data_IF_011336662063
#
_entry.id   IF_011336662063
#
_cell.length_a   1.000
_cell.length_b   1.000
_cell.length_c   1.000
_cell.angle_alpha   90.00
_cell.angle_beta   90.00
_cell.angle_gamma   90.00
#
_symmetry.space_group_name_H-M   'P 1'
#
loop_
_entity.id
_entity.type
_entity.pdbx_description
1 polymer ?
#
# COMPACT_ATOMS: atom_id res chain seq x y z
N UNK A 1 -1.30 11.81 -35.60
CA UNK A 1 -0.79 9.97 -34.99
C UNK A 1 -0.41 9.56 -34.08
N UNK A 2 0.95 10.90 -32.58
CA UNK A 2 0.51 10.31 -31.61
C UNK A 2 -0.49 10.52 -30.68
N UNK A 3 -1.53 11.23 -31.10
CA UNK A 3 -2.71 11.59 -30.03
C UNK A 3 -3.85 10.18 -30.02
N UNK A 4 -3.53 9.14 -30.73
CA UNK A 4 -4.72 8.04 -31.04
C UNK A 4 -4.01 6.84 -29.82
N UNK A 5 -2.63 7.44 -29.21
CA UNK A 5 -2.14 6.38 -28.69
C UNK A 5 -2.85 6.01 -27.41
N UNK A 6 -2.48 7.89 -26.31
CA UNK A 6 -2.64 7.92 -25.07
C UNK A 6 -4.00 8.14 -24.62
N UNK A 7 -5.38 8.04 -25.71
CA UNK A 7 -6.60 8.03 -25.53
C UNK A 7 -6.83 10.05 -25.02
N UNK A 8 -8.09 10.29 -24.60
CA UNK A 8 -7.96 11.89 -23.83
C UNK A 8 -9.08 11.41 -22.95
N UNK A 9 -8.50 11.82 -21.63
CA UNK A 9 -9.29 12.27 -20.84
C UNK A 9 -10.71 12.89 -20.64
N UNK A 10 -11.78 12.46 -20.40
CA UNK A 10 -12.90 13.42 -20.30
C UNK A 10 -13.57 13.31 -18.90
N UNK A 11 -13.78 14.34 -18.39
CA UNK A 11 -14.71 14.54 -16.66
C UNK A 11 -16.43 14.04 -17.34
N UNK A 12 -16.62 12.91 -17.05
CA UNK A 12 -18.06 13.18 -17.30
C UNK A 12 -18.58 13.60 -16.31
N UNK A 13 -19.96 14.06 -16.89
CA UNK A 13 -20.95 14.63 -15.58
C UNK A 13 -21.97 13.42 -15.15
N UNK A 14 -22.07 12.86 -13.89
CA UNK A 14 -22.47 11.69 -13.44
C UNK A 14 -23.74 12.41 -12.85
N UNK A 15 -25.03 11.19 -12.28
CA UNK A 15 -25.99 11.95 -12.11
C UNK A 15 -25.83 10.54 -10.80
N UNK A 16 -26.98 11.08 -9.36
CA UNK A 16 -28.02 9.75 -8.87
C UNK A 16 -27.17 9.59 -7.83
N UNK A 17 -27.44 8.65 -7.24
CA UNK A 17 -26.72 8.46 -5.94
C UNK A 17 -25.41 8.28 -5.98
N UNK A 18 -24.35 9.37 -5.95
CA UNK A 18 -23.18 9.39 -6.26
C UNK A 18 -22.78 8.76 -4.87
N UNK A 19 -21.81 7.30 -5.13
CA UNK A 19 -21.00 7.29 -4.35
C UNK A 19 -20.00 7.87 -3.60
N UNK A 20 -19.28 7.68 -2.02
CA UNK A 20 -18.65 8.66 -1.18
C UNK A 20 -17.49 8.49 -1.57
N UNK A 21 -16.06 9.75 -1.37
CA UNK A 21 -14.83 9.21 -1.51
C UNK A 21 -14.55 8.13 -1.03
N UNK A 22 -13.19 7.12 -1.33
CA UNK A 22 -13.16 5.70 -1.15
C UNK A 22 -11.62 5.51 -2.07
N UNK A 23 -11.14 4.96 -1.15
CA UNK A 23 -9.96 3.86 -1.83
C UNK A 23 -10.23 2.59 -1.46
N UNK A 24 -9.14 1.76 -2.29
CA UNK A 24 -9.40 0.50 -2.39
C UNK A 24 -10.75 -0.51 -2.42
N UNK A 25 -11.27 -0.28 -3.07
CA UNK A 25 -12.85 -0.41 -3.31
C UNK A 25 -12.79 -1.55 -4.75
N UNK A 26 -13.57 -2.36 -5.13
CA UNK A 26 -13.36 -3.31 -6.38
C UNK A 26 -14.34 -2.33 -7.53
N UNK A 27 -14.57 -2.35 -8.81
CA UNK A 27 -15.35 -1.91 -9.90
C UNK A 27 -15.24 -3.30 -10.76
N UNK A 28 -16.24 -3.63 -10.59
CA UNK A 28 -16.69 -4.79 -11.92
C UNK A 28 -17.83 -4.29 -13.11
N UNK A 29 -17.48 -4.56 -14.31
CA UNK A 29 -18.71 -4.44 -15.45
C UNK A 29 -19.23 -5.96 -15.15
N UNK A 30 -20.64 -5.66 -15.57
CA UNK A 30 -21.59 -6.72 -15.72
C UNK A 30 -22.51 -5.83 -16.65
N UNK A 31 -22.75 -6.75 -17.69
CA UNK A 31 -23.44 -5.94 -19.10
C UNK A 31 -22.79 -4.86 -19.21
N UNK A 32 -24.06 -3.78 -18.99
CA UNK A 32 -23.49 -2.44 -18.74
C UNK A 32 -23.29 -1.36 -18.17
N UNK A 33 -23.67 -1.98 -16.79
CA UNK A 33 -23.38 -1.52 -15.07
C UNK A 33 -21.70 -1.80 -14.50
N UNK A 34 -21.50 -0.69 -14.61
CA UNK A 34 -20.23 -0.68 -13.62
C UNK A 34 -20.56 -0.88 -12.29
N UNK A 35 -20.07 -2.11 -11.34
CA UNK A 35 -20.81 -1.91 -9.91
C UNK A 35 -19.40 -1.77 -8.48
N UNK A 36 -19.76 -1.08 -8.11
CA UNK A 36 -18.58 -0.57 -6.66
C UNK A 36 -19.14 -1.30 -5.80
N UNK A 37 -18.19 -1.81 -5.07
CA UNK A 37 -18.29 -2.76 -3.78
C UNK A 37 -17.40 -2.34 -2.72
N UNK A 38 -17.67 -2.07 -1.74
CA UNK A 38 -16.60 -1.51 -0.59
C UNK A 38 -15.84 -0.71 -0.50
N UNK A 39 -14.70 -0.92 -0.13
CA UNK A 39 -13.50 -0.04 0.06
C UNK A 39 -13.02 1.38 1.28
N UNK A 40 -12.73 1.80 1.86
CA UNK A 40 -12.33 2.72 2.59
C UNK A 40 -12.46 4.46 2.55
N UNK A 41 -12.54 5.09 3.22
CA UNK A 41 -12.57 6.84 3.56
C UNK A 41 -11.67 6.65 4.60
N UNK A 42 -10.57 7.52 4.07
CA UNK A 42 -9.53 8.15 4.91
C UNK A 42 -10.60 8.86 5.85
N UNK A 43 -10.93 10.53 5.29
CA UNK A 43 -11.52 11.31 6.01
C UNK A 43 -12.77 11.00 7.14
N UNK A 44 -13.53 9.60 6.31
CA UNK A 44 -14.39 9.15 8.06
C UNK A 44 -13.93 8.04 8.32
N UNK A 45 -12.72 7.89 8.54
CA UNK A 45 -12.17 6.59 8.85
C UNK A 45 -12.94 5.30 8.72
N UNK A 46 -13.58 4.91 7.80
CA UNK A 46 -14.98 4.12 7.15
C UNK A 46 -14.60 3.41 6.52
N UNK A 47 -14.81 2.15 6.85
CA UNK A 47 -14.70 0.31 5.77
C UNK A 47 -16.20 0.87 5.19
N UNK A 48 -16.86 0.19 3.64
CA UNK A 48 -17.82 0.36 3.34
C UNK A 48 -17.89 -1.40 2.85
N UNK A 49 -19.36 -1.83 2.96
CA UNK A 49 -19.83 -2.69 2.39
C UNK A 49 -20.98 -2.49 1.16
N UNK A 50 -21.26 -1.37 0.98
CA UNK A 50 -22.24 -1.10 0.24
C UNK A 50 -22.10 -1.12 -1.21
N UNK A 51 -22.83 -0.80 -1.69
CA UNK A 51 -22.93 -1.50 -3.27
C UNK A 51 -23.47 -0.03 -4.47
N UNK A 52 -22.71 0.23 -5.39
CA UNK A 52 -23.30 0.66 -6.41
C UNK A 52 -23.43 -0.06 -7.42
N UNK A 53 -24.47 0.77 -8.70
CA UNK A 53 -24.05 0.47 -9.87
C UNK A 53 -24.11 1.74 -10.40
N UNK A 54 -23.45 2.02 -11.51
CA UNK A 54 -23.02 3.36 -12.51
C UNK A 54 -23.95 2.72 -13.80
N UNK A 55 -24.45 2.89 -14.44
CA UNK A 55 -25.11 2.75 -15.60
C UNK A 55 -24.56 3.26 -16.81
N UNK A 56 -23.44 2.68 -17.43
CA UNK A 56 -22.52 3.43 -18.60
C UNK A 56 -23.63 4.14 -19.80
N UNK A 57 -24.26 3.87 -20.21
CA UNK A 57 -25.50 4.60 -21.11
C UNK A 57 -25.88 5.82 -20.22
N UNK A 58 -26.38 6.11 -19.62
CA UNK A 58 -26.67 7.01 -18.87
C UNK A 58 -26.52 7.86 -17.93
N UNK A 59 -25.22 7.15 -17.36
CA UNK A 59 -24.00 8.12 -16.21
C UNK A 59 -24.54 8.15 -15.24
N UNK A 60 -25.55 7.49 -14.49
CA UNK A 60 -26.21 7.44 -13.33
C UNK A 60 -25.66 6.39 -12.42
N UNK A 61 -25.48 6.80 -11.21
CA UNK A 61 -25.62 5.63 -9.94
C UNK A 61 -26.84 5.39 -9.27
N UNK A 62 -26.50 4.51 -8.70
CA UNK A 62 -27.77 3.78 -8.22
C UNK A 62 -27.32 3.12 -6.60
N UNK A 63 -27.89 3.94 -5.43
CA UNK A 63 -27.52 2.72 -4.62
C UNK A 63 -28.10 1.46 -4.19
N UNK A 64 -27.79 0.64 -4.50
CA UNK A 64 -28.27 -0.78 -4.08
C UNK A 64 -28.50 -1.26 -2.97
N UNK A 65 -29.60 -1.93 -2.15
CA UNK A 65 -29.68 -2.27 -0.98
C UNK A 65 -30.29 -3.79 -1.85
N UNK A 66 -29.30 -4.52 -1.55
CA UNK A 66 -28.76 -6.16 -1.72
C UNK A 66 -29.46 -6.32 -0.86
N UNK A 67 -30.43 -8.10 -0.59
CA UNK A 67 -30.82 -8.82 0.39
C UNK A 67 -29.64 -10.48 0.41
N UNK A 68 -29.73 -11.14 0.89
CA UNK A 68 -28.77 -11.81 1.81
C UNK A 68 -27.82 -11.45 2.71
N UNK A 69 -27.06 -12.27 2.84
CA UNK A 69 -25.50 -12.11 3.86
C UNK A 69 -24.43 -11.28 2.92
N UNK A 70 -24.37 -9.48 3.68
CA UNK A 70 -23.49 -9.37 2.69
C UNK A 70 -22.03 -9.69 3.37
N UNK A 71 -20.91 -9.42 2.76
CA UNK A 71 -19.59 -9.41 3.58
C UNK A 71 -19.83 -7.98 4.01
N UNK A 72 -18.72 -8.45 5.66
CA UNK A 72 -18.33 -7.43 6.33
C UNK A 72 -17.62 -5.97 6.19
N UNK A 73 -17.69 -4.69 6.38
CA UNK A 73 -17.08 -3.85 5.68
C UNK A 73 -15.39 -4.06 5.54
N UNK A 74 -15.12 -3.83 4.40
CA UNK A 74 -13.78 -3.91 3.86
C UNK A 74 -13.27 -3.31 2.88
N UNK A 75 -12.21 -3.33 2.60
CA UNK A 75 -11.26 -3.08 1.57
C UNK A 75 -10.31 -3.61 1.32
N UNK A 76 -9.94 -3.54 -0.10
CA UNK A 76 -8.36 -3.91 -0.60
C UNK A 76 -9.14 -5.66 -0.95
N UNK A 77 -10.17 -5.66 -1.08
CA UNK A 77 -10.93 -7.48 -1.68
C UNK A 77 -10.50 -7.16 -3.24
N UNK A 78 -10.40 -8.46 -3.75
CA UNK A 78 -10.69 -8.33 -5.22
C UNK A 78 -11.89 -8.55 -5.63
N UNK A 79 -12.64 -8.43 -6.81
CA UNK A 79 -13.86 -8.64 -7.45
C UNK A 79 -13.67 -9.18 -8.74
N UNK A 80 -14.76 -10.63 -8.99
CA UNK A 80 -14.24 -11.12 -10.40
C UNK A 80 -15.93 -10.86 -10.78
N UNK A 81 -15.80 -10.62 -12.44
CA UNK A 81 -17.36 -10.70 -12.80
C UNK A 81 -17.46 -12.04 -13.63
N UNK A 82 -17.88 -13.24 -13.26
CA UNK A 82 -18.43 -14.60 -13.64
C UNK A 82 -19.85 -14.54 -14.11
N UNK A 83 -20.34 -15.12 -14.97
CA UNK A 83 -21.60 -15.47 -15.32
C UNK A 83 -22.77 -14.01 -15.06
N UNK A 84 -21.74 -13.03 -15.55
CA UNK A 84 -23.09 -12.01 -14.48
C UNK A 84 -23.69 -11.87 -13.27
N UNK A 85 -22.70 -12.72 -12.18
CA UNK A 85 -21.99 -12.13 -10.65
C UNK A 85 -21.24 -11.73 -10.79
N UNK A 86 -20.53 -11.72 -8.94
CA UNK A 86 -19.41 -10.58 -8.68
C UNK A 86 -19.23 -11.36 -7.63
N UNK A 87 -17.79 -12.62 -7.80
CA UNK A 87 -17.17 -13.11 -7.22
C UNK A 87 -15.88 -12.28 -6.12
N UNK A 88 -16.57 -11.96 -4.69
CA UNK A 88 -15.50 -10.83 -3.95
C UNK A 88 -14.46 -12.21 -2.81
N UNK A 89 -13.25 -11.73 -2.80
CA UNK A 89 -12.32 -12.87 -1.86
C UNK A 89 -11.53 -11.77 -1.02
N UNK A 90 -11.46 -12.07 -0.39
CA UNK A 90 -10.52 -11.64 0.93
C UNK A 90 -11.12 -10.15 1.31
N UNK A 91 -9.62 -9.24 1.63
CA UNK A 91 -9.87 -7.84 2.24
C UNK A 91 -9.10 -8.41 3.16
N UNK A 92 -9.30 -6.56 4.01
CA UNK A 92 -9.08 -6.37 5.68
C UNK A 92 -10.69 -5.70 5.61
N UNK A 93 -10.87 -5.79 7.60
CA UNK A 93 -11.94 -5.36 8.24
C UNK A 93 -11.62 -4.57 8.87
N UNK A 94 -12.18 -3.99 9.50
CA UNK A 94 -11.89 -3.16 11.28
C UNK A 94 -12.51 -3.91 12.15
N UNK A 95 -11.76 -3.88 13.54
CA UNK A 95 -11.10 -4.82 14.17
C UNK A 95 -11.48 -4.01 15.77
N UNK A 96 -11.92 -4.34 16.39
CA UNK A 96 -12.16 -3.31 18.17
C UNK A 96 -10.44 -3.93 18.61
N UNK A 97 -10.00 -2.82 19.06
CA UNK A 97 -8.49 -3.19 19.71
C UNK A 97 -8.37 -4.04 20.90
N UNK A 98 -7.68 -5.38 21.30
CA UNK A 98 -7.50 -6.18 22.19
C UNK A 98 -8.18 -7.81 21.85
N UNK A 99 -8.56 -8.09 20.58
CA UNK A 99 -8.34 -9.58 20.35
C UNK A 99 -7.00 -10.45 20.53
N UNK A 100 -7.14 -11.36 21.14
CA UNK A 100 -6.39 -12.75 20.99
C UNK A 100 -5.54 -12.86 19.50
N UNK A 101 -5.54 -11.92 18.09
CA UNK A 101 -5.34 -12.30 17.19
C UNK A 101 -5.71 -11.32 16.57
N UNK A 102 -5.22 -9.81 17.29
CA UNK A 102 -5.11 -8.89 16.57
C UNK A 102 -3.59 -8.69 16.23
N UNK A 103 -3.63 -8.08 15.04
CA UNK A 103 -2.52 -6.95 14.59
C UNK A 103 -2.53 -5.09 15.50
N UNK A 104 -2.11 -5.73 16.82
CA UNK A 104 -2.98 -4.42 18.30
C UNK A 104 -2.33 -3.28 17.30
N UNK A 105 -1.30 -2.96 16.50
CA UNK A 105 -0.62 -1.78 15.79
C UNK A 105 -1.60 -1.29 15.32
N UNK A 106 -2.37 -1.56 14.26
CA UNK A 106 -3.42 -1.39 13.36
C UNK A 106 -5.02 -1.29 13.13
N UNK A 107 -5.08 -2.62 14.24
CA UNK A 107 -7.09 -2.45 14.88
C UNK A 107 -7.38 -3.26 13.23
N UNK A 108 -6.89 -4.32 12.44
CA UNK A 108 -7.59 -4.56 11.60
C UNK A 108 -6.97 -5.71 11.23
N UNK A 109 -8.46 -6.82 10.84
CA UNK A 109 -8.02 -7.67 10.07
C UNK A 109 -8.30 -8.71 8.85
N UNK A 110 -7.39 -9.58 8.21
CA UNK A 110 -7.23 -9.96 7.03
C UNK A 110 -8.71 -11.22 6.87
N UNK A 111 -8.98 -11.50 5.90
CA UNK A 111 -10.15 -12.38 5.36
C UNK A 111 -9.56 -13.06 4.79
N UNK A 112 -10.37 -14.06 4.28
CA UNK A 112 -10.21 -15.01 3.05
C UNK A 112 -11.05 -15.67 2.65
N UNK A 113 -12.66 -14.92 3.10
CA UNK A 113 -14.18 -15.45 2.86
C UNK A 113 -14.27 -15.47 1.25
N UNK A 114 -15.29 -15.97 0.97
CA UNK A 114 -15.74 -16.00 -0.37
C UNK A 114 -17.36 -15.78 -0.26
N UNK A 115 -17.63 -14.68 -1.30
CA UNK A 115 -19.02 -13.85 -1.36
C UNK A 115 -19.39 -13.91 -2.75
N UNK A 116 -20.54 -13.76 -3.31
CA UNK A 116 -21.00 -13.52 -4.45
C UNK A 116 -22.09 -13.12 -4.42
N UNK A 117 -21.76 -11.63 -5.46
CA UNK A 117 -22.91 -11.01 -5.29
C UNK A 117 -23.73 -11.05 -6.65
N UNK A 118 -25.10 -11.40 -6.53
CA UNK A 118 -25.81 -11.77 -7.97
C UNK A 118 -26.64 -10.52 -7.98
N UNK A 119 -26.09 -9.85 -9.07
CA UNK A 119 -27.43 -8.21 -9.77
C UNK A 119 -28.24 -8.20 -9.98
N UNK A 120 -28.66 -10.35 -10.07
CA UNK A 120 -30.14 -9.89 -10.76
C UNK A 120 -30.78 -11.75 -9.51
N UNK A 121 -30.87 -11.44 -8.51
CA UNK A 121 -32.01 -10.98 -8.10
C UNK A 121 -31.74 -9.53 -7.66
N UNK A 122 -30.62 -9.08 -7.24
CA UNK A 122 -29.96 -8.41 -6.53
C UNK A 122 -29.75 -9.13 -4.77
N UNK A 123 -28.74 -10.12 -4.74
CA UNK A 123 -29.05 -10.49 -3.48
C UNK A 123 -27.71 -11.07 -3.86
N UNK A 124 -27.01 -11.56 -1.96
CA UNK A 124 -25.73 -12.04 -1.94
C UNK A 124 -25.79 -13.52 -1.68
N UNK A 125 -24.41 -14.15 -1.20
CA UNK A 125 -24.73 -15.37 -1.10
C UNK A 125 -23.19 -15.56 -0.71
N UNK A 126 -22.55 -16.54 0.31
CA UNK A 126 -21.79 -16.49 0.83
C UNK A 126 -21.18 -18.03 0.61
N UNK A 127 -19.84 -18.73 0.02
CA UNK A 127 -19.51 -19.49 -0.36
C UNK A 127 -18.44 -19.95 0.51
N UNK A 128 -18.42 -21.46 0.48
CA UNK A 128 -17.07 -21.86 1.36
C UNK A 128 -16.72 -23.28 0.22
N UNK A 129 -15.64 -22.92 -0.42
CA UNK A 129 -14.85 -23.69 -1.34
C UNK A 129 -14.47 -24.70 -0.40
N UNK A 130 -14.40 -26.00 -1.35
CA UNK A 130 -13.26 -27.08 -1.03
C UNK A 130 -12.06 -26.29 -1.17
N UNK A 131 -11.28 -27.59 -0.45
CA UNK A 131 -9.48 -27.58 -0.78
C UNK A 131 -8.94 -26.53 -0.36
N UNK A 132 -7.48 -26.92 -0.75
CA UNK A 132 -6.48 -25.43 -0.17
C UNK A 132 -6.47 -23.91 -1.06
N UNK A 133 -7.33 -23.29 -0.17
CA UNK A 133 -7.19 -21.48 -0.72
C UNK A 133 -5.95 -20.91 -0.08
N UNK A 134 -6.32 -19.51 -0.46
CA UNK A 134 -5.25 -18.58 -0.11
C UNK A 134 -5.65 -17.95 0.96
N UNK A 135 -4.02 -18.05 2.19
CA UNK A 135 -4.17 -17.63 3.49
C UNK A 135 -4.97 -15.72 3.38
N UNK A 136 -5.81 -15.31 4.72
CA UNK A 136 -6.15 -14.61 4.58
C UNK A 136 -5.63 -13.24 4.36
N UNK A 137 -6.35 -12.37 3.35
CA UNK A 137 -5.27 -11.15 2.42
C UNK A 137 -5.38 -9.95 1.87
N UNK A 138 -4.85 -8.90 1.74
CA UNK A 138 -5.41 -7.97 0.98
C UNK A 138 -4.81 -7.43 0.05
N UNK A 139 -5.39 -6.78 -0.79
CA UNK A 139 -3.99 -6.00 -1.93
C UNK A 139 -3.81 -6.75 -3.43
N UNK A 140 -4.06 -8.37 -3.25
CA UNK A 140 -4.14 -9.25 -4.26
C UNK A 140 -4.22 -9.06 -5.61
N UNK A 141 -3.87 -9.66 -6.25
CA UNK A 141 -4.24 -9.23 -7.85
C UNK A 141 -5.49 -10.88 -8.00
N UNK A 142 -6.42 -10.04 -8.87
CA UNK A 142 -7.28 -11.46 -9.04
C UNK A 142 -7.61 -11.13 -10.94
N UNK A 143 -7.71 -12.46 -11.31
CA UNK A 143 -7.97 -12.25 -13.15
C UNK A 143 -8.96 -13.55 -13.55
N UNK A 144 -10.01 -13.52 -14.59
CA UNK A 144 -10.57 -14.18 -14.63
C UNK A 144 -10.02 -14.94 -15.71
N UNK A 145 -10.03 -16.70 -16.11
CA UNK A 145 -9.95 -17.17 -17.23
C UNK A 145 -10.64 -18.12 -17.46
N UNK A 146 -11.69 -17.95 -18.66
CA UNK A 146 -12.98 -19.07 -18.37
C UNK A 146 -13.81 -19.38 -17.19
N UNK A 147 -13.76 -20.24 -16.26
CA UNK A 147 -14.94 -20.13 -15.08
C UNK A 147 -14.02 -19.92 -14.11
N UNK A 148 -12.75 -19.46 -13.69
CA UNK A 148 -11.79 -19.65 -13.25
C UNK A 148 -11.43 -18.63 -12.63
N UNK A 149 -10.72 -18.47 -11.35
CA UNK A 149 -10.57 -17.15 -10.78
C UNK A 149 -8.94 -17.56 -10.33
N UNK A 150 -8.01 -16.45 -10.72
CA UNK A 150 -6.59 -16.91 -9.89
C UNK A 150 -6.44 -15.92 -9.44
N UNK A 151 -5.27 -16.17 -8.38
CA UNK A 151 -5.02 -15.21 -7.05
C UNK A 151 -3.72 -15.27 -6.81
N UNK A 152 -3.61 -13.68 -7.08
CA UNK A 152 -1.57 -13.64 -6.79
C UNK A 152 -1.45 -12.69 -6.32
N UNK A 153 -0.32 -13.15 -4.71
CA UNK A 153 0.17 -12.34 -4.02
C UNK A 153 -0.78 -11.40 -2.68
N UNK A 154 -0.70 -10.47 -2.85
CA UNK A 154 -1.36 -9.61 -1.45
C UNK A 154 -0.57 -9.45 -0.77
N UNK A 155 -1.13 -9.23 0.41
CA UNK A 155 -0.70 -8.99 2.24
C UNK A 155 -1.10 -9.64 2.91
N UNK A 156 -0.67 -9.76 4.23
CA UNK A 156 -1.46 -10.30 5.74
C UNK A 156 -0.79 -9.49 7.04
N UNK A 157 -0.99 -9.42 7.86
CA UNK A 157 -0.30 -9.56 9.12
C UNK A 157 0.04 -10.46 9.20
N UNK A 158 1.64 -10.10 9.47
CA UNK A 158 2.27 -11.59 10.16
C UNK A 158 3.52 -10.39 11.33
N UNK A 159 3.02 -10.73 12.73
CA UNK A 159 3.79 -9.72 13.63
C UNK A 159 5.09 -10.02 14.04
N UNK A 160 5.88 -11.16 13.00
CA UNK A 160 7.64 -11.22 12.53
C UNK A 160 7.76 -12.08 11.43
N UNK A 161 7.72 -11.43 10.34
CA UNK A 161 8.55 -11.91 9.11
C UNK A 161 9.02 -10.72 8.06
N UNK A 162 10.39 -10.43 8.59
CA UNK A 162 10.97 -9.96 7.12
C UNK A 162 11.09 -11.11 6.16
N UNK A 163 11.15 -10.93 5.10
CA UNK A 163 11.64 -10.06 4.39
C UNK A 163 10.00 -9.24 3.15
N UNK A 164 9.74 -8.13 4.00
CA UNK A 164 8.68 -7.13 3.13
C UNK A 164 7.87 -7.42 2.63
N UNK A 165 6.74 -7.39 2.88
CA UNK A 165 5.54 -7.30 3.12
C UNK A 165 4.20 -7.47 1.81
N UNK A 166 4.86 -8.93 1.16
CA UNK A 166 3.90 -10.00 0.17
C UNK A 166 3.86 -10.94 -0.03
N UNK A 167 2.69 -11.77 -0.71
CA UNK A 167 3.12 -13.07 -1.23
C UNK A 167 3.64 -13.33 -2.75
N UNK A 168 3.87 -14.21 -2.52
CA UNK A 168 4.57 -14.41 -4.10
C UNK A 168 3.27 -15.95 -4.96
N UNK A 169 3.06 -16.54 -3.91
CA UNK A 169 1.60 -17.56 -4.15
C UNK A 169 1.06 -17.57 -5.39
N UNK A 170 0.36 -18.53 -6.10
CA UNK A 170 -0.43 -18.73 -7.07
C UNK A 170 -1.86 -19.27 -6.88
N UNK A 171 -2.98 -19.20 -6.50
CA UNK A 171 -3.84 -20.42 -6.13
C UNK A 171 -5.21 -20.08 -7.63
N UNK A 172 -5.71 -20.90 -7.52
CA UNK A 172 -6.84 -20.87 -8.49
C UNK A 172 -8.20 -21.48 -7.97
N UNK A 173 -9.00 -20.87 -8.17
CA UNK A 173 -10.77 -20.71 -7.84
C UNK A 173 -11.42 -21.13 -8.82
N UNK A 174 -11.93 -22.72 -8.91
CA UNK A 174 -12.54 -23.24 -9.93
C UNK A 174 -14.20 -22.90 -9.19
N UNK A 175 -15.15 -22.16 -10.54
CA UNK A 175 -16.20 -21.93 -10.11
C UNK A 175 -17.11 -22.86 -10.32
N UNK A 176 -16.57 -23.75 -11.45
CA UNK A 176 -17.72 -25.14 -11.75
C UNK A 176 -17.65 -26.20 -10.40
N UNK A 177 -16.92 -26.57 -9.47
CA UNK A 177 -16.55 -27.36 -8.73
C UNK A 177 -16.63 -26.44 -7.06
N UNK A 178 -16.65 -25.54 -7.08
CA UNK A 178 -16.10 -24.39 -6.03
C UNK A 178 -15.53 -24.89 -5.15
N UNK A 179 -14.16 -25.00 -5.51
CA UNK A 179 -12.81 -25.55 -5.22
C UNK A 179 -11.46 -25.03 -5.54
N UNK A 180 -10.54 -24.97 -4.50
CA UNK A 180 -9.57 -23.86 -4.53
C UNK A 180 -8.14 -24.93 -4.94
N UNK A 181 -7.54 -24.88 -5.45
CA UNK A 181 -5.98 -25.66 -5.41
C UNK A 181 -5.04 -24.47 -5.44
N UNK A 182 -4.00 -24.65 -4.83
CA UNK A 182 -2.49 -24.03 -4.89
C UNK A 182 -1.63 -24.57 -6.16
N UNK A 183 -1.56 -23.07 -7.32
CA UNK A 183 -1.27 -24.08 -8.04
C UNK A 183 0.63 -24.34 -8.39
N UNK A 184 1.15 -25.56 -8.68
CA UNK A 184 2.48 -25.16 -9.10
C UNK A 184 3.07 -25.28 -10.67
N UNK A 185 3.56 -24.05 -10.28
CA UNK A 185 4.48 -23.51 -11.14
C UNK A 185 5.76 -23.62 -11.29
N UNK A 186 6.15 -23.39 -12.22
CA UNK A 186 7.77 -23.22 -12.93
C UNK A 186 8.09 -22.62 -13.39
N UNK A 187 9.91 -21.81 -13.33
CA UNK A 187 10.63 -20.88 -13.74
C UNK A 187 10.52 -20.30 -12.22
N UNK A 188 10.93 -18.41 -12.60
CA UNK A 188 10.98 -17.75 -11.35
C UNK A 188 9.73 -17.03 -11.32
N UNK A 189 8.57 -17.35 -10.54
CA UNK A 189 8.11 -16.18 -10.25
C UNK A 189 8.04 -14.56 -9.75
N UNK A 190 7.23 -13.80 -9.88
CA UNK A 190 7.43 -12.33 -9.42
C UNK A 190 8.12 -12.51 -8.22
N UNK A 191 8.89 -11.40 -7.62
CA UNK A 191 9.24 -11.51 -6.39
C UNK A 191 7.62 -11.32 -5.37
N UNK A 192 7.93 -11.74 -4.30
CA UNK A 192 6.44 -11.22 -2.94
C UNK A 192 6.15 -9.70 -3.18
N UNK A 193 5.07 -9.59 -3.73
CA UNK A 193 4.58 -8.22 -3.93
C UNK A 193 2.97 -8.39 -3.07
N UNK A 194 2.37 -7.38 -3.20
CA UNK A 194 0.83 -6.63 -3.18
C UNK A 194 0.88 -5.28 -4.07
N UNK A 195 -0.68 -4.94 -4.38
CA UNK A 195 -0.83 -3.78 -5.28
C UNK A 195 -0.32 -4.00 -6.39
N UNK A 196 -0.17 -4.99 -7.09
CA UNK A 196 0.14 -5.80 -8.74
C UNK A 196 -1.04 -5.61 -9.52
N UNK A 197 -0.83 -5.64 -10.77
CA UNK A 197 -1.80 -5.93 -11.18
C UNK A 197 -2.14 -6.79 -12.11
N UNK A 198 -3.34 -7.84 -12.47
CA UNK A 198 -2.76 -9.03 -13.18
C UNK A 198 -4.06 -8.61 -14.15
N UNK A 199 -3.51 -9.12 -15.49
CA UNK A 199 -4.29 -8.74 -16.79
C UNK A 199 -4.54 -10.59 -17.84
N UNK A 200 -5.40 -10.74 -17.66
CA UNK A 200 -5.65 -11.80 -19.51
C UNK A 200 -5.57 -11.02 -20.72
N UNK A 201 -4.22 -11.64 -21.09
CA UNK A 201 -4.50 -11.46 -22.49
C UNK A 201 -4.43 -12.19 -23.94
N UNK A 202 -5.22 -12.91 -23.47
CA UNK A 202 -5.50 -14.02 -24.73
C UNK A 202 -4.38 -15.30 -24.52
N UNK A 203 -5.12 -16.52 -25.24
CA UNK A 203 -3.99 -17.60 -25.34
C UNK A 203 -3.57 -18.54 -24.40
N UNK A 204 -4.53 -18.47 -23.11
CA UNK A 204 -4.09 -18.89 -21.69
C UNK A 204 -2.78 -18.53 -20.91
N UNK A 205 -2.81 -17.04 -21.33
CA UNK A 205 -1.84 -16.16 -20.80
C UNK A 205 -2.21 -14.85 -19.57
N UNK A 206 -1.56 -14.80 -18.94
CA UNK A 206 -1.82 -13.86 -17.42
C UNK A 206 -0.57 -12.56 -17.72
N UNK A 207 -0.54 -11.24 -17.58
CA UNK A 207 0.23 -10.31 -17.69
C UNK A 207 -0.33 -9.83 -16.12
N UNK A 208 1.36 -10.22 -15.45
CA UNK A 208 1.83 -9.45 -14.26
C UNK A 208 2.74 -8.49 -14.39
N UNK A 209 2.03 -6.83 -13.74
CA UNK A 209 3.06 -5.84 -13.75
C UNK A 209 2.91 -5.32 -12.41
N UNK A 210 4.03 -4.65 -12.22
CA UNK A 210 4.58 -4.10 -10.81
C UNK A 210 3.92 -4.38 -9.59
N UNK A 211 3.86 -3.92 -8.52
CA UNK A 211 3.46 -4.07 -7.48
C UNK A 211 4.55 -3.64 -6.40
N UNK A 212 4.44 -4.16 -4.97
CA UNK A 212 5.26 -3.78 -3.97
C UNK A 212 5.54 -4.41 -2.90
N UNK A 213 6.82 -4.80 -2.89
CA UNK A 213 7.49 -5.39 -1.96
C UNK A 213 8.30 -4.77 -0.94
N UNK A 214 9.55 -5.01 -0.63
CA UNK A 214 10.52 -4.20 -0.33
C UNK A 214 10.78 -2.63 -1.14
N UNK A 215 10.50 -2.93 -2.49
CA UNK A 215 10.75 -1.81 -3.31
C UNK A 215 9.53 -1.94 -4.08
N UNK A 216 9.08 -0.74 -4.69
CA UNK A 216 8.13 -0.83 -5.89
C UNK A 216 8.69 -0.97 -7.30
N UNK A 217 7.83 -1.92 -7.62
CA UNK A 217 8.74 -2.44 -9.16
C UNK A 217 7.59 -2.34 -10.54
N UNK A 218 8.29 -2.66 -11.43
CA UNK A 218 8.18 -2.41 -12.76
C UNK A 218 8.39 -3.37 -13.51
N UNK A 219 7.87 -4.59 -12.83
CA UNK A 219 8.77 -5.92 -13.54
C UNK A 219 7.40 -6.34 -14.52
N UNK A 220 7.49 -7.24 -15.46
CA UNK A 220 6.74 -7.28 -16.50
C UNK A 220 6.50 -9.20 -16.45
N UNK A 221 6.03 -9.84 -15.95
CA UNK A 221 5.85 -11.31 -15.78
C UNK A 221 4.94 -12.01 -16.22
N UNK A 222 4.42 -12.79 -17.63
CA UNK A 222 3.56 -13.52 -18.14
C UNK A 222 3.83 -15.25 -17.55
N UNK A 223 2.59 -15.73 -16.88
CA UNK A 223 2.32 -16.54 -17.13
C UNK A 223 1.77 -17.25 -18.00
N UNK A 224 2.16 -18.39 -18.75
CA UNK A 224 1.19 -19.70 -19.28
C UNK A 224 1.07 -20.84 -18.90
N UNK A 225 -0.89 -20.45 -18.83
CA UNK A 225 -1.42 -21.53 -18.17
C UNK A 225 -1.68 -22.76 -18.81
N UNK A 226 -1.30 -23.00 -20.08
CA UNK A 226 -1.19 -24.33 -20.42
C UNK A 226 0.06 -25.34 -19.57
N UNK A 227 1.71 -24.40 -19.55
CA UNK A 227 2.42 -25.27 -19.00
C UNK A 227 2.96 -24.77 -17.20
N UNK A 228 1.90 -23.84 -17.19
CA UNK A 228 2.11 -22.90 -15.81
C UNK A 228 3.25 -22.65 -14.93
N UNK A 229 3.89 -22.07 -16.63
CA UNK A 229 5.54 -21.77 -16.34
C UNK A 229 4.95 -19.77 -16.38
N UNK A 230 6.32 -19.51 -15.98
CA UNK A 230 6.43 -17.76 -15.70
C UNK A 230 7.65 -17.58 -16.48
N UNK A 231 7.68 -16.57 -16.92
CA UNK A 231 8.52 -16.02 -18.27
C UNK A 231 8.83 -14.22 -17.65
N UNK A 232 10.03 -13.89 -17.46
CA UNK A 232 9.90 -12.55 -17.90
C UNK A 232 10.33 -11.95 -18.56
N UNK A 233 9.90 -10.47 -18.61
CA UNK A 233 9.79 -9.64 -20.02
C UNK A 233 10.65 -8.51 -19.17
N UNK A 234 11.51 -7.62 -20.54
CA UNK A 234 11.92 -6.33 -20.70
C UNK A 234 11.23 -5.83 -21.59
N UNK A 235 10.69 -4.56 -21.24
CA UNK A 235 9.81 -3.72 -21.96
C UNK A 235 11.01 -3.01 -22.71
N UNK A 236 10.39 -3.08 -24.26
CA UNK A 236 11.98 -2.49 -25.25
C UNK A 236 11.44 -1.23 -25.75
N UNK A 237 10.18 -0.22 -25.43
CA UNK A 237 10.46 0.97 -25.28
C UNK A 237 10.94 1.83 -24.08
N UNK A 238 10.43 3.05 -23.95
CA UNK A 238 11.23 3.93 -22.63
C UNK A 238 10.43 3.10 -21.59
N UNK A 239 11.40 3.16 -20.37
CA UNK A 239 11.20 2.11 -18.74
C UNK A 239 9.79 2.53 -18.14
N UNK A 240 9.07 1.67 -18.66
CA UNK A 240 7.62 1.75 -17.45
C UNK A 240 8.04 2.01 -16.28
N UNK A 241 7.38 3.15 -15.35
CA UNK A 241 7.43 3.48 -13.84
C UNK A 241 7.16 2.64 -13.43
N UNK A 242 7.68 2.24 -12.03
CA UNK A 242 7.54 1.42 -11.19
C UNK A 242 6.08 1.95 -10.47
N UNK A 243 5.31 1.32 -10.05
CA UNK A 243 4.00 1.50 -9.58
C UNK A 243 3.69 0.12 -8.94
N UNK A 244 2.36 0.42 -7.88
CA UNK A 244 1.65 -0.24 -7.26
C UNK A 244 0.12 0.35 -7.00
N UNK A 245 -1.00 -0.52 -6.43
CA UNK A 245 -2.16 0.25 -6.52
C UNK A 245 -2.50 1.10 -8.13
N UNK A 246 -2.05 0.64 -9.07
CA UNK A 246 -2.81 1.15 -10.19
C UNK A 246 -3.50 0.17 -10.83
N UNK A 247 -4.19 0.89 -11.85
CA UNK A 247 -5.24 -0.11 -12.67
C UNK A 247 -4.41 -0.52 -13.78
N UNK A 248 -4.77 -1.57 -14.50
CA UNK A 248 -4.57 -2.38 -15.37
C UNK A 248 -5.82 -3.15 -16.72
N UNK A 249 -5.78 -2.75 -17.79
CA UNK A 249 -6.91 -2.96 -18.54
C UNK A 249 -6.82 -3.53 -19.72
N UNK A 250 -7.06 -4.82 -20.14
CA UNK A 250 -6.57 -5.11 -21.91
C UNK A 250 -7.66 -4.18 -22.27
N UNK A 251 -7.06 -3.49 -23.72
CA UNK A 251 -7.48 -2.80 -24.96
C UNK A 251 -7.36 -3.86 -25.89
N UNK A 252 -8.54 -3.72 -27.45
CA UNK A 252 -8.57 -3.85 -28.15
C UNK A 252 -7.09 -3.74 -29.11
N UNK A 253 -6.90 -4.36 -29.76
CA UNK A 253 -5.30 -4.59 -30.31
C UNK A 253 -4.30 -4.57 -29.53
N UNK A 254 -4.39 -5.87 -28.58
CA UNK A 254 -3.16 -6.56 -27.58
C UNK A 254 -2.51 -5.32 -26.94
N UNK A 255 -2.84 -3.95 -26.39
CA UNK A 255 -2.46 -3.63 -25.70
C UNK A 255 -3.17 -3.65 -24.20
N UNK A 256 -2.13 -3.53 -23.34
CA UNK A 256 -2.38 -3.24 -21.31
C UNK A 256 -2.31 -1.97 -21.46
N UNK A 257 -3.49 -1.35 -20.76
CA UNK A 257 -3.22 0.00 -20.25
C UNK A 257 -3.03 0.34 -19.08
N UNK A 258 -1.78 1.02 -18.54
CA UNK A 258 -1.74 1.19 -16.93
C UNK A 258 -1.91 2.05 -16.70
N UNK A 259 -2.91 2.56 -15.16
CA UNK A 259 -3.25 3.90 -15.24
C UNK A 259 -2.88 4.04 -13.41
N UNK A 260 -2.36 5.34 -13.15
CA UNK A 260 -2.47 5.65 -12.06
C UNK A 260 -1.21 5.36 -11.07
N UNK A 261 -1.66 4.92 -9.59
CA UNK A 261 -0.53 4.22 -8.69
C UNK A 261 0.20 4.94 -8.13
N UNK A 262 1.06 4.77 -7.01
CA UNK A 262 2.44 4.92 -6.46
C UNK A 262 3.84 4.47 -6.96
N UNK A 263 4.41 5.12 -6.80
CA UNK A 263 6.02 5.19 -6.37
C UNK A 263 6.85 5.32 -5.10
N UNK A 264 8.09 5.68 -5.35
CA UNK A 264 8.34 5.94 -4.34
C UNK A 264 8.77 7.32 -4.01
N UNK A 265 8.25 8.75 -4.76
CA UNK A 265 7.91 9.70 -4.80
C UNK A 265 6.73 10.16 -4.81
N UNK A 266 5.71 9.62 -4.93
CA UNK A 266 4.23 9.73 -4.82
C UNK A 266 3.22 9.60 -5.67
N UNK A 267 2.11 9.67 -5.93
CA UNK A 267 0.65 9.45 -6.67
C UNK A 267 1.17 9.64 -8.28
N UNK A 268 0.78 8.57 -8.89
CA UNK A 268 1.11 9.03 -10.07
C UNK A 268 -0.69 9.36 -10.81
N UNK A 269 -0.18 10.26 -11.66
CA UNK A 269 -1.42 10.20 -12.79
C UNK A 269 -1.13 9.85 -14.37
N UNK A 270 -0.13 9.12 -14.74
CA UNK A 270 0.50 8.40 -16.25
C UNK A 270 -0.51 7.90 -16.31
N UNK A 271 -0.64 7.92 -17.72
CA UNK A 271 -1.17 6.39 -18.95
C UNK A 271 0.26 5.97 -19.09
N UNK A 272 0.47 4.83 -19.01
CA UNK A 272 1.79 3.86 -19.69
C UNK A 272 0.63 2.28 -20.42
N UNK A 273 1.28 2.38 -21.65
CA UNK A 273 0.47 1.01 -22.10
C UNK A 273 1.93 0.01 -22.81
N UNK A 274 1.62 -1.32 -22.63
CA UNK A 274 2.33 -2.21 -23.41
C UNK A 274 1.47 -2.68 -24.26
N UNK A 275 2.31 -2.71 -25.41
CA UNK A 275 2.18 -3.79 -26.54
C UNK A 275 2.15 -5.21 -26.83
N UNK A 276 1.66 -5.97 -27.09
CA UNK A 276 1.77 -7.69 -26.41
C UNK A 276 1.64 -7.88 -28.08
N UNK A 277 2.34 -8.73 -28.75
CA UNK A 277 4.55 -9.08 -27.94
C UNK A 277 5.19 -7.93 -28.26
N UNK A 278 4.82 -7.09 -29.54
CA UNK A 278 5.77 -5.99 -29.82
C UNK A 278 6.86 -5.50 -29.13
N UNK A 279 6.25 -5.33 -27.81
CA UNK A 279 7.08 -4.24 -26.85
C UNK A 279 7.60 -5.49 -25.88
N UNK A 280 7.51 -6.31 -25.79
CA UNK A 280 8.50 -7.49 -24.64
C UNK A 280 9.63 -8.30 -25.09
N UNK A 281 10.46 -8.26 -24.52
CA UNK A 281 11.66 -9.00 -24.75
C UNK A 281 11.65 -9.88 -23.33
N UNK A 282 11.58 -11.31 -23.90
CA UNK A 282 11.74 -12.07 -22.95
C UNK A 282 13.29 -12.34 -22.39
N UNK A 283 13.72 -12.33 -21.21
CA UNK A 283 14.53 -12.28 -20.77
C UNK A 283 15.18 -13.60 -20.04
N UNK A 284 16.33 -13.98 -20.68
CA UNK A 284 16.56 -15.36 -19.90
C UNK A 284 17.07 -15.69 -18.25
N UNK A 285 16.16 -16.72 -17.84
CA UNK A 285 17.08 -16.65 -16.35
C UNK A 285 18.43 -16.03 -16.06
N UNK A 286 19.42 -16.92 -16.51
CA UNK A 286 20.53 -16.24 -16.37
C UNK A 286 21.01 -14.56 -15.96
N UNK A 287 20.46 -14.16 -17.10
CA UNK A 287 20.73 -12.51 -17.24
C UNK A 287 20.26 -11.89 -16.24
N UNK A 288 18.81 -12.23 -15.76
CA UNK A 288 17.80 -11.85 -14.94
C UNK A 288 18.89 -11.91 -13.35
N UNK A 289 19.35 -13.45 -13.04
CA UNK A 289 20.16 -13.73 -12.16
C UNK A 289 20.83 -12.75 -12.07
N UNK A 290 21.84 -12.73 -12.69
CA UNK A 290 23.20 -11.87 -12.87
C UNK A 290 22.87 -10.37 -12.51
N UNK A 291 21.69 -9.97 -13.27
CA UNK A 291 21.43 -8.73 -12.87
C UNK A 291 21.41 -8.66 -11.13
N UNK A 292 20.43 -9.27 -10.65
CA UNK A 292 19.71 -9.14 -9.61
C UNK A 292 21.03 -9.06 -8.69
N UNK A 293 22.37 -10.11 -8.89
CA UNK A 293 23.44 -10.08 -7.93
C UNK A 293 24.10 -9.08 -7.80
N UNK A 294 24.00 -8.33 -9.16
CA UNK A 294 24.98 -6.47 -9.28
C UNK A 294 24.00 -6.12 -8.87
N UNK A 295 23.01 -5.71 -8.59
CA UNK A 295 21.84 -5.01 -8.13
C UNK A 295 22.14 -4.56 -5.98
N UNK A 296 21.98 -6.62 -6.01
CA UNK A 296 22.18 -6.70 -4.23
C UNK A 296 23.47 -6.30 -4.27
N UNK A 297 24.55 -6.43 -5.01
CA UNK A 297 25.87 -6.19 -5.00
C UNK A 297 26.62 -4.38 -4.14
N UNK A 298 25.53 -3.46 -5.34
CA UNK A 298 25.45 -2.26 -5.11
C UNK A 298 24.70 -1.60 -3.82
N UNK A 299 23.63 -2.39 -3.83
CA UNK A 299 22.36 -2.25 -2.50
C UNK A 299 23.83 -2.38 -1.58
N UNK A 300 24.42 -3.07 -0.95
CA UNK A 300 24.35 -3.63 -0.13
C UNK A 300 26.02 -2.51 0.24
N UNK A 301 26.61 -2.08 -0.80
CA UNK A 301 27.30 -1.05 -0.56
C UNK A 301 27.35 0.23 -0.58
N UNK A 302 26.05 0.95 -1.36
CA UNK A 302 25.24 2.04 -0.58
C UNK A 302 24.77 2.29 0.97
N UNK A 303 24.27 0.90 1.24
CA UNK A 303 24.00 0.60 2.76
C UNK A 303 25.27 0.63 3.64
N UNK A 304 26.85 0.17 3.00
CA UNK A 304 27.46 0.25 4.09
C UNK A 304 27.97 1.75 4.45
N UNK A 305 27.88 2.38 2.92
CA UNK A 305 28.30 3.82 2.73
C UNK A 305 27.49 4.69 3.51
N UNK A 306 25.94 4.75 3.81
CA UNK A 306 25.08 4.89 4.38
C UNK A 306 25.31 4.62 5.95
N UNK A 307 25.81 3.73 6.24
CA UNK A 307 25.55 3.34 8.04
C UNK A 307 27.22 3.97 8.45
N UNK A 308 28.27 4.15 7.69
CA UNK A 308 29.46 4.68 8.07
C UNK A 308 29.07 6.49 8.20
N UNK A 309 28.34 7.30 7.35
CA UNK A 309 28.27 8.27 7.47
C UNK A 309 26.76 8.63 8.82
N UNK A 310 25.97 7.04 9.06
CA UNK A 310 24.98 7.53 10.00
C UNK A 310 26.27 7.25 11.68
N UNK A 311 27.25 6.49 11.68
CA UNK A 311 28.10 6.49 12.42
C UNK A 311 28.90 7.74 12.90
N UNK A 312 29.37 8.50 11.59
CA UNK A 312 30.02 9.69 11.82
C UNK A 312 29.45 10.91 12.35
N UNK A 313 27.92 10.63 11.99
CA UNK A 313 26.81 11.72 12.53
C UNK A 313 26.49 12.08 13.75
N UNK A 314 26.89 10.87 14.08
CA UNK A 314 26.29 9.66 15.48
C UNK A 314 27.28 10.23 16.82
N UNK A 315 28.88 10.25 16.14
CA UNK A 315 29.77 10.80 16.88
C UNK A 315 30.10 12.11 16.88
N UNK A 316 29.68 12.94 15.83
CA UNK A 316 29.91 14.51 16.48
C UNK A 316 28.57 14.94 17.00
N UNK A 317 27.45 14.27 17.12
CA UNK A 317 26.18 14.95 18.08
C UNK A 317 26.68 14.24 19.36
N UNK A 318 27.84 13.53 19.70
CA UNK A 318 27.98 12.88 20.96
C UNK A 318 29.12 14.02 21.46
N UNK A 319 30.26 14.35 20.20
CA UNK A 319 30.63 15.47 20.93
C UNK A 319 30.41 16.54 20.91
N UNK A 320 29.29 16.98 20.31
CA UNK A 320 28.48 18.69 20.24
C UNK A 320 27.90 18.34 21.83
N UNK A 321 27.21 16.91 22.26
CA UNK A 321 26.77 17.02 23.78
C UNK A 321 27.60 16.85 24.96
N UNK A 322 28.90 16.65 24.91
CA UNK A 322 30.07 16.51 25.67
C UNK A 322 30.63 18.26 26.23
N UNK A 323 30.41 18.60 24.84
CA UNK A 323 30.59 20.32 24.72
C UNK A 323 29.61 21.09 25.52
N UNK A 324 28.48 20.86 25.12
CA UNK A 324 27.06 21.57 25.69
C UNK A 324 27.23 21.50 27.75
N UNK A 325 27.74 20.54 27.80
CA UNK A 325 27.79 19.27 29.27
C UNK A 325 28.52 20.70 29.88
N UNK A 326 30.38 20.67 29.40
CA UNK A 326 31.14 21.33 29.53
C UNK A 326 31.01 22.79 30.15
N UNK A 327 29.74 23.50 28.88
CA UNK A 327 29.50 24.97 28.91
C UNK A 327 28.50 25.14 29.80
N UNK A 328 27.71 24.45 30.33
CA UNK A 328 26.56 24.55 31.46
C UNK A 328 27.14 24.33 32.40
N UNK A 329 28.24 23.51 33.15
CA UNK A 329 28.82 23.20 33.96
C UNK A 329 29.84 24.39 34.52
N UNK A 330 30.49 25.27 33.56
CA UNK A 330 30.82 26.44 33.12
C UNK A 330 29.85 27.72 33.80
N UNK A 331 28.88 27.96 33.28
CA UNK A 331 27.78 28.51 33.36
C UNK A 331 27.22 28.59 34.68
N UNK A 332 27.17 27.12 35.26
CA UNK A 332 26.68 27.02 36.62
C UNK A 332 27.85 27.38 37.81
N UNK A 333 28.64 27.19 37.37
CA UNK A 333 30.14 27.85 38.39
C UNK A 333 29.88 29.31 38.08
N UNK A 334 29.96 30.15 37.12
CA UNK A 334 29.82 31.62 37.20
C UNK A 334 28.62 31.84 37.67
N UNK A 335 27.60 31.40 37.57
CA UNK A 335 26.45 31.81 38.16
C UNK A 335 26.24 31.65 40.03
N UNK A 336 26.60 30.50 40.49
CA UNK A 336 27.67 30.37 41.70
C UNK A 336 28.27 31.43 42.30
N UNK A 337 29.02 32.04 41.73
CA UNK A 337 30.14 32.79 41.76
C UNK A 337 29.36 34.39 41.97
N UNK A 338 28.54 34.05 41.16
CA UNK A 338 27.58 35.67 41.21
C UNK A 338 26.52 35.77 42.11
N UNK A 339 26.15 34.37 42.55
CA UNK A 339 25.20 34.57 43.91
C UNK A 339 25.91 35.23 44.93
N UNK A 340 27.50 34.14 45.57
CA UNK A 340 27.87 34.91 46.24
C UNK A 340 28.40 36.36 46.46
N UNK A 341 28.98 36.92 45.21
CA UNK A 341 29.13 38.59 45.21
C UNK A 341 27.91 38.50 45.95
N UNK A 342 26.55 38.98 45.15
CA UNK A 342 25.55 39.05 45.05
C UNK A 342 25.03 39.07 46.87
N UNK A 343 25.17 37.80 47.58
CA UNK A 343 25.17 38.03 49.53
C UNK A 343 26.14 38.89 49.61
N UNK A 344 27.08 39.12 49.43
CA UNK A 344 28.09 39.60 50.14
C UNK A 344 27.54 41.30 49.96
N UNK A 345 27.24 42.16 49.01
CA UNK A 345 26.42 43.03 48.73
C UNK A 345 25.19 43.34 49.54
N UNK A 346 24.31 42.26 49.34
CA UNK A 346 23.55 42.17 50.12
C UNK A 346 23.39 42.76 51.76
N UNK A 347 24.70 42.33 52.62
CA UNK A 347 25.02 42.02 53.47
C UNK A 347 25.66 43.01 54.00
N UNK A 348 26.19 43.94 52.97
CA UNK A 348 27.33 45.12 53.42
C UNK A 348 25.97 46.15 53.04
N UNK A 349 24.73 46.06 52.10
CA UNK A 349 23.64 47.40 52.60
C UNK A 349 23.08 46.84 54.02
N UNK A 350 22.80 45.52 54.03
CA UNK A 350 22.29 45.60 55.06
C UNK A 350 22.76 46.43 56.68
N UNK A 351 24.14 46.29 57.00
CA UNK A 351 25.47 46.83 57.40
C UNK A 351 25.13 48.31 57.48
N UNK A 352 24.95 49.29 56.10
CA UNK A 352 25.00 50.52 56.39
C UNK A 352 23.65 50.71 56.46
N UNK A 353 22.36 50.52 56.02
CA UNK A 353 21.29 50.63 57.16
C UNK A 353 21.22 50.78 58.65
N UNK A 354 21.23 49.31 58.88
CA UNK A 354 22.02 49.46 60.72
C UNK A 354 22.60 50.91 60.68
N UNK A 355 23.91 51.03 60.14
CA UNK A 355 25.04 52.58 60.64
C UNK A 355 24.15 53.91 60.40
N UNK A 356 23.55 53.42 59.39
CA UNK A 356 22.36 54.80 59.23
C UNK A 356 21.28 55.23 59.90
N UNK A 357 20.79 54.18 60.31
CA UNK A 357 19.60 54.09 61.38
C UNK A 357 19.96 54.30 63.05
N UNK A 358 21.26 54.29 63.23
CA UNK A 358 21.66 54.85 64.47
C UNK A 358 22.80 56.12 64.59
N UNK A 359 22.74 56.19 63.35
CA UNK A 359 23.55 58.01 63.07
C UNK A 359 21.91 58.85 63.20
N UNK A 360 21.03 58.44 62.59
CA UNK A 360 19.54 59.58 62.71
C UNK A 360 19.02 59.40 64.14
N UNK A 361 19.38 58.08 65.18
CA UNK A 361 18.70 57.78 66.18
C UNK A 361 19.68 58.87 67.66
N UNK A 362 21.04 59.02 66.79
CA UNK A 362 21.86 59.83 67.31
C UNK A 362 21.61 61.66 67.26
N UNK A 363 21.18 61.78 66.07
CA UNK A 363 21.01 63.15 65.80
C UNK A 363 19.78 63.32 66.36
N UNK A 364 18.93 62.61 67.07
CA UNK A 364 17.76 62.90 67.99
C UNK A 364 17.55 63.56 69.03
N UNK A 365 18.71 62.80 70.02
CA UNK A 365 19.35 62.90 71.22
C UNK A 365 20.13 64.09 71.36
N UNK A 366 20.26 64.92 70.52
CA UNK A 366 20.85 66.23 70.51
C UNK A 366 19.84 66.88 70.15
#
# INVERSE_FOLDING_TARGET
>A
MLSDIYGKFSKLRVRGDVPEVRERHTASLVGKRVYIIGGYSRSGETYYNNIYAFETETLTWTALEATGVPPEKRCGHSASAIDGKIWIFGGRVKVKKGGLLDDERFGVQYRNDLYCYDPVPNEWYRYEPSGVGPSPRSLHSAVVVGRKIYIFGGAASSGTRDDSSGFCDLYELSIDTMSWRECETHNTPPSPCYGNSATYIGDNKILYFGGKGYKVQNTIHILDLNTMSWHQFAYAGNQLASRWGHSATFHENNRVVLYGGRDDTGYLSSIETILIPNELIELKPEEVAKEDVKKKGEEKQRLRETMGNLQNTAQTLQDIIVQMGEQMLTQKRTLTESRKVLLGIKQENEMLRRKLALAKQNQKLF
#
